data_IF_357170350281
#
_entry.id   IF_357170350281
#
_cell.length_a   1.000
_cell.length_b   1.000
_cell.length_c   1.000
_cell.angle_alpha   90.00
_cell.angle_beta   90.00
_cell.angle_gamma   90.00
#
_symmetry.space_group_name_H-M   'P 1'
#
loop_
_entity.id
_entity.type
_entity.pdbx_description
1 polymer ?
#
# COMPACT_ATOMS: atom_id res chain seq x y z
N UNK A 1 -21.90 -37.37 -31.16
CA UNK A 1 -20.27 -37.73 -30.26
C UNK A 1 -19.52 -36.40 -30.42
N UNK A 2 -19.88 -35.75 -29.08
CA UNK A 2 -19.38 -34.40 -28.47
C UNK A 2 -18.27 -34.48 -28.03
N UNK A 3 -17.23 -34.79 -28.16
CA UNK A 3 -16.04 -34.17 -26.86
C UNK A 3 -16.34 -33.04 -25.97
N UNK A 4 -16.28 -33.50 -24.98
CA UNK A 4 -16.66 -31.80 -23.71
C UNK A 4 -14.88 -31.65 -23.73
N UNK A 5 -14.35 -30.62 -23.68
CA UNK A 5 -12.89 -30.64 -23.92
C UNK A 5 -13.13 -29.47 -21.93
N UNK A 6 -13.30 -30.35 -20.93
CA UNK A 6 -12.86 -30.06 -19.91
C UNK A 6 -11.32 -29.54 -20.10
N UNK A 7 -11.80 -27.96 -20.48
CA UNK A 7 -10.30 -26.63 -20.04
C UNK A 7 -9.95 -27.11 -18.47
N UNK A 8 -8.83 -27.92 -18.14
CA UNK A 8 -8.18 -27.54 -17.47
C UNK A 8 -7.42 -26.73 -16.82
N UNK A 9 -8.14 -25.59 -16.16
CA UNK A 9 -7.95 -24.18 -15.35
C UNK A 9 -6.44 -24.65 -14.52
N UNK A 10 -5.12 -24.26 -15.11
CA UNK A 10 -4.20 -24.57 -14.65
C UNK A 10 -3.80 -23.72 -13.46
N UNK A 11 -3.95 -24.36 -12.04
CA UNK A 11 -3.90 -23.89 -10.86
C UNK A 11 -2.85 -23.32 -11.05
N UNK A 12 -2.81 -21.82 -10.73
CA UNK A 12 -1.27 -21.01 -10.72
C UNK A 12 -0.48 -21.01 -9.82
N UNK A 13 0.61 -20.93 -10.14
CA UNK A 13 1.46 -21.40 -8.60
C UNK A 13 1.56 -20.45 -7.60
N UNK A 14 2.49 -20.22 -6.80
CA UNK A 14 2.03 -19.04 -5.61
C UNK A 14 3.51 -18.75 -5.65
N UNK A 15 4.24 -17.41 -5.74
CA UNK A 15 5.24 -16.97 -5.59
C UNK A 15 5.21 -15.43 -4.54
N UNK A 16 6.14 -15.59 -4.18
CA UNK A 16 6.46 -14.30 -2.92
C UNK A 16 6.34 -13.31 -3.41
N UNK A 17 5.83 -12.13 -2.89
CA UNK A 17 5.53 -11.13 -3.35
C UNK A 17 6.77 -10.06 -3.28
N UNK A 18 7.50 -9.44 -4.35
CA UNK A 18 9.19 -9.24 -4.29
C UNK A 18 8.91 -7.89 -3.23
N UNK A 19 7.97 -7.26 -2.56
CA UNK A 19 7.92 -5.94 -1.59
C UNK A 19 7.33 -6.39 -0.43
N UNK A 20 6.40 -7.27 -0.20
CA UNK A 20 5.73 -7.46 1.05
C UNK A 20 5.92 -9.24 1.10
N UNK A 21 6.76 -9.77 0.68
CA UNK A 21 6.78 -11.66 0.85
C UNK A 21 5.58 -12.01 0.56
N UNK A 22 4.52 -11.98 0.39
CA UNK A 22 3.30 -12.16 0.49
C UNK A 22 3.19 -13.43 -0.30
N UNK A 23 2.62 -14.41 -0.53
CA UNK A 23 2.33 -15.23 -1.17
C UNK A 23 1.47 -15.17 -2.20
N UNK A 24 1.59 -14.80 -3.22
CA UNK A 24 0.41 -14.30 -4.28
C UNK A 24 0.32 -15.24 -5.65
N UNK A 25 -0.54 -15.18 -6.22
CA UNK A 25 -0.50 -16.21 -7.83
C UNK A 25 0.68 -15.78 -8.71
N UNK A 26 1.34 -16.52 -8.78
CA UNK A 26 2.26 -16.33 -10.08
C UNK A 26 1.89 -16.05 -11.50
N UNK A 27 1.09 -14.85 -12.00
CA UNK A 27 0.77 -14.54 -12.76
C UNK A 27 1.51 -13.26 -13.57
N UNK A 28 1.60 -13.56 -15.12
CA UNK A 28 2.08 -12.03 -16.08
C UNK A 28 0.76 -11.40 -16.00
N UNK A 29 0.93 -10.09 -15.61
CA UNK A 29 0.18 -9.23 -15.56
C UNK A 29 0.45 -7.51 -15.52
N UNK A 30 0.05 -6.53 -15.41
CA UNK A 30 0.65 -5.09 -15.16
C UNK A 30 1.15 -4.86 -13.39
N UNK A 31 2.18 -4.33 -13.44
CA UNK A 31 2.83 -3.50 -12.18
C UNK A 31 2.63 -2.16 -12.06
N UNK A 32 2.64 -1.73 -11.03
CA UNK A 32 2.66 -0.21 -11.31
C UNK A 32 4.72 0.08 -11.09
N UNK A 33 4.58 1.60 -11.97
CA UNK A 33 5.55 2.39 -12.71
C UNK A 33 7.22 2.25 -11.34
N UNK A 34 6.62 2.84 -10.32
CA UNK A 34 7.66 2.95 -8.67
C UNK A 34 7.04 2.23 -7.58
N UNK A 35 6.19 1.78 -7.59
CA UNK A 35 5.62 0.44 -6.10
C UNK A 35 6.14 -1.10 -6.97
N UNK A 36 7.18 -1.18 -6.05
CA UNK A 36 8.25 -2.55 -5.94
C UNK A 36 6.61 -3.82 -5.51
N UNK A 37 5.81 -4.30 -5.95
CA UNK A 37 4.89 -5.17 -5.81
C UNK A 37 5.14 -6.37 -7.25
N UNK A 38 4.86 -7.79 -7.04
CA UNK A 38 4.75 -8.74 -8.18
C UNK A 38 3.40 -8.56 -8.75
N UNK A 39 3.06 -9.44 -9.63
CA UNK A 39 1.81 -8.67 -10.37
C UNK A 39 0.79 -9.29 -10.04
N UNK A 40 1.38 -10.52 -9.34
CA UNK A 40 -0.07 -10.80 -8.28
C UNK A 40 -0.86 -10.12 -6.84
N UNK A 41 -0.14 -10.06 -6.47
CA UNK A 41 0.26 -8.86 -5.76
C UNK A 41 -0.38 -7.73 -6.28
N UNK A 42 0.11 -7.05 -7.01
CA UNK A 42 -0.94 -6.07 -7.78
C UNK A 42 -2.08 -6.36 -8.42
N UNK A 43 -2.29 -6.98 -8.57
CA UNK A 43 -3.44 -7.35 -9.14
C UNK A 43 -4.58 -7.82 -7.30
N UNK A 44 -4.08 -8.79 -6.98
CA UNK A 44 -4.83 -8.78 -5.47
C UNK A 44 -5.37 -6.86 -4.91
N UNK A 45 -4.33 -5.99 -4.80
CA UNK A 45 -4.55 -4.67 -4.34
C UNK A 45 -5.50 -4.33 -5.42
N UNK A 46 -5.47 -4.50 -6.64
CA UNK A 46 -6.57 -4.40 -7.36
C UNK A 46 -8.12 -4.76 -7.04
N UNK A 47 -7.99 -5.54 -6.79
CA UNK A 47 -9.75 -6.45 -6.34
C UNK A 47 -9.56 -5.71 -5.26
N UNK A 48 -8.94 -5.13 -4.13
CA UNK A 48 -9.22 -4.39 -2.56
C UNK A 48 -9.54 -3.46 -3.37
N UNK A 49 -9.07 -2.76 -4.13
CA UNK A 49 -9.59 -1.16 -4.68
C UNK A 49 -10.71 -1.04 -5.18
N UNK A 50 -11.45 -1.96 -5.98
CA UNK A 50 -12.27 -2.04 -6.94
C UNK A 50 -13.64 -2.18 -5.68
N UNK A 51 -13.57 -3.35 -4.76
CA UNK A 51 -14.03 -3.73 -3.60
C UNK A 51 -14.35 -2.06 -2.92
N UNK A 52 -13.48 -1.17 -3.08
CA UNK A 52 -13.36 -0.16 -2.05
C UNK A 52 -14.42 0.86 -2.85
N UNK A 53 -14.33 0.84 -4.03
CA UNK A 53 -14.82 2.03 -5.16
C UNK A 53 -16.09 1.47 -5.01
N UNK A 54 -16.44 0.57 -5.14
CA UNK A 54 -17.59 -0.19 -5.19
C UNK A 54 -18.82 0.02 -4.17
N UNK A 55 -18.70 0.18 -2.65
CA UNK A 55 -19.30 0.18 -1.87
C UNK A 55 -18.89 1.26 -1.13
N UNK A 56 -19.45 2.38 -0.49
CA UNK A 56 -18.54 3.28 -0.10
C UNK A 56 -18.71 2.92 1.95
N UNK A 57 -19.24 1.95 2.14
CA UNK A 57 -18.31 1.53 3.65
C UNK A 57 -17.48 0.55 3.48
N UNK A 58 -16.65 0.21 2.65
CA UNK A 58 -15.63 0.53 2.47
C UNK A 58 -14.31 1.38 1.80
N UNK A 59 -15.23 2.39 1.08
CA UNK A 59 -14.40 3.58 0.55
C UNK A 59 -13.55 4.19 1.99
N UNK A 60 -13.77 4.43 2.98
CA UNK A 60 -13.94 5.09 4.02
C UNK A 60 -12.50 4.74 4.48
N UNK A 61 -11.89 3.18 4.27
CA UNK A 61 -10.49 3.12 4.65
C UNK A 61 -9.65 3.11 3.67
N UNK A 62 -10.33 3.47 1.92
CA UNK A 62 -9.29 3.21 0.71
C UNK A 62 -7.58 4.49 1.32
N UNK A 63 -7.90 5.39 2.12
CA UNK A 63 -6.66 6.06 2.12
C UNK A 63 -5.27 5.39 3.17
N UNK A 64 -6.12 4.76 3.46
CA UNK A 64 -5.67 3.44 4.65
C UNK A 64 -4.84 2.73 4.27
N UNK A 65 -5.73 2.22 3.00
CA UNK A 65 -4.99 1.25 2.78
C UNK A 65 -3.87 1.36 1.79
N UNK A 66 -4.31 2.70 0.60
CA UNK A 66 -3.44 2.92 -0.22
C UNK A 66 -2.20 3.01 0.48
N UNK A 67 -1.96 4.17 1.47
CA UNK A 67 -0.85 4.21 2.20
C UNK A 67 0.16 3.07 2.96
N UNK A 68 -0.54 1.79 3.40
CA UNK A 68 -0.15 0.51 3.80
C UNK A 68 0.29 0.06 2.76
N UNK A 69 -0.38 -0.21 1.07
CA UNK A 69 0.29 -0.66 -0.06
C UNK A 69 1.68 -0.16 -0.20
N UNK A 70 1.35 1.23 -0.60
CA UNK A 70 2.37 2.29 -1.27
C UNK A 70 3.40 1.77 -0.25
N UNK A 71 3.60 2.07 1.06
CA UNK A 71 4.48 2.17 2.24
C UNK A 71 5.33 0.79 2.15
N UNK A 72 4.37 -0.22 2.09
CA UNK A 72 4.88 -2.03 2.02
C UNK A 72 5.64 -2.26 0.84
N UNK A 73 5.26 -1.59 -0.29
CA UNK A 73 5.97 -1.83 -1.19
C UNK A 73 6.81 -0.42 -2.01
N UNK A 74 8.26 -0.02 -1.30
CA UNK A 74 8.60 1.06 -1.68
C UNK A 74 9.28 1.28 -3.46
N UNK A 75 9.66 -0.11 -3.61
CA UNK A 75 10.27 0.62 -5.39
C UNK A 75 11.50 0.20 -4.47
N UNK A 76 12.11 0.59 -6.06
CA UNK A 76 13.63 0.83 -6.68
C UNK A 76 13.63 2.27 -6.23
N UNK A 77 14.85 3.19 -5.91
CA UNK A 77 15.46 4.60 -5.83
C UNK A 77 14.92 5.46 -6.96
N UNK A 78 14.09 6.01 -7.07
CA UNK A 78 13.98 6.92 -8.00
C UNK A 78 13.27 8.34 -7.58
N UNK A 79 13.11 9.37 -8.49
CA UNK A 79 12.62 10.59 -7.71
C UNK A 79 10.85 10.18 -7.46
N UNK A 80 10.42 9.43 -8.15
CA UNK A 80 8.86 9.45 -8.03
C UNK A 80 8.55 7.98 -6.62
N UNK A 81 9.46 7.28 -6.52
CA UNK A 81 9.55 6.27 -5.68
C UNK A 81 9.82 7.07 -4.09
N UNK A 82 11.13 7.90 -4.37
CA UNK A 82 11.25 9.03 -3.22
C UNK A 82 9.90 9.67 -2.96
N UNK A 83 9.20 10.40 -3.76
CA UNK A 83 7.99 11.13 -2.98
C UNK A 83 7.06 10.41 -2.89
N UNK A 84 6.88 9.11 -3.58
CA UNK A 84 5.92 7.85 -3.31
C UNK A 84 5.54 7.40 -1.67
N UNK A 85 7.07 7.21 -1.53
CA UNK A 85 7.15 6.78 0.23
C UNK A 85 7.18 7.76 0.70
N UNK A 86 7.54 8.52 0.65
CA UNK A 86 7.33 10.08 1.86
C UNK A 86 5.90 10.00 2.05
N UNK A 87 5.25 10.52 0.58
CA UNK A 87 3.77 10.55 1.10
C UNK A 87 2.73 9.78 1.52
N UNK A 88 3.36 8.43 1.38
CA UNK A 88 2.39 7.47 1.98
C UNK A 88 2.89 7.17 3.44
N UNK A 89 4.26 7.75 3.84
CA UNK A 89 4.73 7.48 5.01
C UNK A 89 4.16 8.56 6.05
N UNK A 90 4.18 9.47 5.81
CA UNK A 90 3.31 10.90 6.19
C UNK A 90 1.90 10.53 6.16
N UNK A 91 1.38 10.29 5.29
CA UNK A 91 -0.40 9.30 5.23
C UNK A 91 -0.37 8.45 6.28
N UNK A 92 -0.06 7.60 6.32
CA UNK A 92 0.11 6.81 7.92
C UNK A 92 0.45 7.43 8.81
N UNK A 93 1.56 8.12 9.30
CA UNK A 93 1.89 9.42 10.57
C UNK A 93 0.45 9.82 10.83
N UNK A 94 -0.25 10.58 9.98
CA UNK A 94 -0.93 11.79 10.07
C UNK A 94 -2.18 10.49 10.75
N UNK A 95 -2.66 9.71 9.89
CA UNK A 95 -3.84 8.76 10.57
C UNK A 95 -3.28 7.83 12.03
N UNK A 96 -2.59 7.22 11.77
CA UNK A 96 -2.30 6.61 13.01
C UNK A 96 -2.02 6.72 14.63
N UNK A 97 -0.95 8.14 14.03
CA UNK A 97 -0.51 9.18 15.51
C UNK A 97 -1.54 10.56 15.92
N UNK A 98 -1.71 10.80 14.58
CA UNK A 98 -2.99 11.89 14.72
C UNK A 98 -3.82 12.47 14.34
N UNK A 99 -4.84 11.01 13.86
CA UNK A 99 -5.68 10.86 14.20
C UNK A 99 -6.79 12.04 12.61
N UNK A 100 -5.88 12.41 11.79
CA UNK A 100 -6.37 13.07 10.73
C UNK A 100 -7.39 12.78 10.02
N UNK A 101 -8.44 13.52 9.78
CA UNK A 101 -9.30 12.81 8.79
C UNK A 101 -9.64 12.99 7.41
N UNK A 102 -9.81 12.03 6.71
CA UNK A 102 -9.47 11.60 5.56
C UNK A 102 -9.52 12.86 4.26
N UNK A 103 -10.20 13.84 4.69
CA UNK A 103 -10.65 15.09 4.06
C UNK A 103 -9.49 15.93 4.29
N UNK A 104 -8.64 16.01 5.37
CA UNK A 104 -7.59 16.64 5.83
C UNK A 104 -6.13 16.60 4.67
N UNK A 105 -6.28 14.90 5.36
CA UNK A 105 -5.53 13.71 4.68
C UNK A 105 -4.47 14.13 2.99
N UNK A 106 -5.75 14.36 2.35
CA UNK A 106 -5.46 14.75 0.54
C UNK A 106 -4.88 16.28 1.10
N UNK A 107 -5.08 17.06 1.47
CA UNK A 107 -4.58 18.20 1.41
C UNK A 107 -2.87 18.34 1.65
N UNK A 108 -2.61 17.50 2.88
CA UNK A 108 -1.28 17.59 3.35
C UNK A 108 -0.87 16.54 2.66
N UNK A 109 -1.35 15.55 1.43
CA UNK A 109 -0.44 14.42 0.68
C UNK A 109 -0.02 15.31 -0.21
N UNK A 110 -1.27 16.61 -1.34
CA UNK A 110 -0.51 16.99 -1.93
C UNK A 110 0.67 18.13 -1.60
N UNK A 111 0.02 18.78 -0.64
CA UNK A 111 1.30 19.51 0.09
C UNK A 111 2.58 19.45 0.33
N UNK A 112 3.05 17.40 0.52
CA UNK A 112 4.72 17.26 1.18
C UNK A 112 4.94 16.89 -0.88
N UNK A 113 3.44 16.27 -1.69
CA UNK A 113 4.07 16.09 -2.65
C UNK A 113 4.74 17.14 -3.69
N UNK A 114 4.22 18.75 -3.37
CA UNK A 114 4.15 19.96 -3.98
C UNK A 114 5.82 20.17 -4.10
N UNK A 115 5.74 20.06 -2.21
CA UNK A 115 7.28 21.10 -1.10
C UNK A 115 8.53 19.90 -2.32
N UNK A 116 8.02 18.57 -1.68
CA UNK A 116 9.13 17.82 -2.72
C UNK A 116 9.77 17.95 -4.22
N UNK A 117 8.72 18.12 -4.91
CA UNK A 117 8.67 18.48 -6.41
C UNK A 117 9.63 20.05 -6.58
N UNK A 118 8.72 20.66 -5.88
CA UNK A 118 9.56 22.33 -6.05
C UNK A 118 10.84 22.57 -5.29
N UNK A 119 11.45 21.21 -4.39
CA UNK A 119 12.79 21.21 -3.83
C UNK A 119 12.76 22.14 -2.63
N UNK A 120 11.72 22.47 -1.96
CA UNK A 120 11.26 23.36 -0.87
C UNK A 120 11.48 22.46 0.48
N UNK A 121 11.01 20.94 -0.14
CA UNK A 121 11.41 19.99 1.43
C UNK A 121 11.88 19.23 0.85
N UNK A 122 12.85 18.83 1.35
CA UNK A 122 14.54 18.08 0.92
C UNK A 122 13.92 16.50 1.08
N UNK A 123 13.09 15.61 -0.10
CA UNK A 123 12.96 14.32 0.70
C UNK A 123 14.26 13.67 0.13
N UNK A 124 14.65 12.55 0.56
CA UNK A 124 15.60 11.51 0.55
C UNK A 124 14.95 10.03 0.44
N UNK A 125 15.54 9.28 -0.14
CA UNK A 125 15.24 7.89 0.06
C UNK A 125 15.61 7.76 1.51
N UNK A 126 14.42 6.45 1.70
CA UNK A 126 14.27 6.13 3.22
C UNK A 126 14.75 4.41 3.02
N UNK A 127 15.95 3.90 3.05
CA UNK A 127 16.07 2.93 3.58
C UNK A 127 15.09 2.11 3.74
N UNK A 128 14.59 0.98 2.68
CA UNK A 128 13.66 -0.01 3.54
C UNK A 128 13.96 -1.03 4.36
N UNK A 129 13.26 -0.79 5.25
CA UNK A 129 13.51 -2.31 6.59
C UNK A 129 13.47 -3.52 5.90
N UNK A 130 14.33 -4.63 6.24
CA UNK A 130 14.43 -6.13 5.42
C UNK A 130 12.92 -6.66 5.72
N UNK A 131 12.06 -6.67 6.73
CA UNK A 131 10.87 -6.87 6.69
C UNK A 131 9.73 -5.80 6.77
N UNK A 132 8.93 -5.67 5.88
CA UNK A 132 7.91 -4.19 5.99
C UNK A 132 6.54 -4.96 6.44
N UNK A 133 6.65 -4.74 7.80
CA UNK A 133 5.35 -5.64 8.28
C UNK A 133 4.92 -7.08 7.98
N UNK A 134 4.23 -7.91 8.67
CA UNK A 134 3.72 -9.11 8.78
C UNK A 134 2.52 -9.49 7.93
N UNK A 135 1.45 -8.42 8.14
CA UNK A 135 0.25 -8.33 7.88
C UNK A 135 -0.04 -7.79 6.40
N UNK A 136 -0.53 -7.92 6.05
CA UNK A 136 -0.47 -7.76 4.18
C UNK A 136 -1.80 -7.32 3.35
N UNK A 137 -2.00 -7.35 2.28
CA UNK A 137 -3.18 -6.99 1.43
C UNK A 137 -3.77 -8.54 1.28
N UNK A 138 -3.47 -9.77 1.79
CA UNK A 138 -3.98 -10.71 1.95
C UNK A 138 -5.35 -10.88 3.02
N UNK A 139 -4.76 -10.41 4.09
CA UNK A 139 -5.26 -10.61 5.11
C UNK A 139 -6.52 -9.64 5.06
N UNK A 140 -6.78 -8.23 4.45
CA UNK A 140 -7.26 -7.58 4.09
C UNK A 140 -8.80 -8.11 3.19
N UNK A 141 -8.11 -8.47 2.21
CA UNK A 141 -8.98 -8.70 0.72
C UNK A 141 -9.99 -10.25 1.78
N UNK A 142 -9.70 -11.19 2.48
CA UNK A 142 -10.80 -12.10 3.06
C UNK A 142 -11.94 -11.55 3.50
N UNK A 143 -11.68 -10.68 4.24
CA UNK A 143 -12.75 -9.87 5.20
C UNK A 143 -13.90 -9.54 4.06
N UNK A 144 -15.45 -9.72 4.44
CA UNK A 144 -16.59 -9.49 4.18
C UNK A 144 -17.51 -8.54 4.57
N UNK A 145 -16.85 -8.22 5.78
CA UNK A 145 -17.96 -7.44 6.66
C UNK A 145 -17.21 -5.60 6.83
N UNK A 146 -17.72 -4.83 6.88
CA UNK A 146 -16.94 -3.66 6.61
C UNK A 146 -16.18 -3.31 7.85
N UNK A 147 -16.53 -3.40 9.32
CA UNK A 147 -16.51 -3.65 10.47
C UNK A 147 -14.58 -4.17 10.52
N UNK A 148 -15.14 -5.54 10.41
CA UNK A 148 -13.83 -6.27 10.40
C UNK A 148 -12.93 -6.04 9.35
N UNK A 149 -13.23 -5.64 8.06
CA UNK A 149 -12.65 -5.20 7.20
C UNK A 149 -11.55 -3.67 7.62
N UNK A 150 -12.20 -2.91 8.04
CA UNK A 150 -11.69 -1.93 8.93
C UNK A 150 -10.40 -1.84 10.15
N UNK A 151 -10.95 -3.16 10.75
CA UNK A 151 -10.29 -3.37 12.02
C UNK A 151 -8.58 -3.93 11.40
N UNK A 152 -8.88 -4.72 10.32
CA UNK A 152 -7.99 -5.64 9.42
C UNK A 152 -6.80 -4.86 8.64
N UNK A 153 -7.78 -3.34 8.13
CA UNK A 153 -7.03 -2.26 7.17
C UNK A 153 -5.67 -1.65 8.51
N UNK A 154 -6.82 -1.28 9.41
CA UNK A 154 -6.10 -0.38 10.31
C UNK A 154 -4.54 -1.78 11.12
N UNK A 155 -5.28 -2.71 10.75
CA UNK A 155 -3.72 -3.41 11.75
C UNK A 155 -2.44 -3.80 11.06
N UNK A 156 -3.28 -4.00 9.45
CA UNK A 156 -2.02 -3.93 8.50
C UNK A 156 -1.41 -2.33 7.91
N UNK A 157 -1.75 -1.29 8.79
CA UNK A 157 -1.69 0.26 8.57
C UNK A 157 0.05 0.08 9.95
N UNK A 158 -0.41 -0.14 10.84
CA UNK A 158 0.13 -0.12 11.96
C UNK A 158 1.45 -1.29 12.27
N UNK A 159 0.69 -2.65 11.26
CA UNK A 159 2.41 -3.29 11.40
C UNK A 159 3.14 -3.07 10.15
N UNK A 160 2.69 -1.87 9.19
CA UNK A 160 3.85 -1.46 8.24
C UNK A 160 4.40 -0.25 8.43
N UNK A 161 3.76 0.90 9.53
CA UNK A 161 4.10 1.84 10.18
C UNK A 161 5.85 1.43 10.84
N UNK A 162 5.02 0.30 12.18
CA UNK A 162 6.25 0.12 12.86
C UNK A 162 7.36 -0.50 12.14
N UNK A 163 6.98 -1.04 10.84
CA UNK A 163 8.04 -1.91 10.28
C UNK A 163 9.34 -0.26 9.86
N UNK A 164 8.57 0.82 9.82
CA UNK A 164 9.50 2.04 9.70
C UNK A 164 9.53 2.70 10.55
N UNK A 165 9.96 2.31 11.47
CA UNK A 165 10.59 2.76 13.21
C UNK A 165 11.49 3.44 12.84
N UNK A 166 12.93 2.98 12.33
CA UNK A 166 13.93 3.71 12.18
C UNK A 166 13.71 5.33 11.59
N UNK A 167 12.68 5.17 10.73
CA UNK A 167 12.67 6.40 9.62
C UNK A 167 11.36 7.18 10.13
N UNK A 168 10.71 7.34 11.46
CA UNK A 168 9.56 7.36 11.65
C UNK A 168 9.97 9.36 11.96
N UNK A 169 11.25 9.28 12.59
CA UNK A 169 11.57 11.01 13.20
C UNK A 169 11.38 11.81 11.80
N UNK A 170 12.00 11.30 10.52
CA UNK A 170 12.51 11.67 9.24
C UNK A 170 10.89 12.00 8.69
N UNK A 171 10.18 10.89 8.85
CA UNK A 171 8.77 11.42 8.34
C UNK A 171 8.36 12.22 9.25
N UNK A 172 7.94 12.05 10.51
CA UNK A 172 7.29 13.63 11.77
C UNK A 172 7.62 14.99 10.91
N UNK A 173 9.02 14.68 11.09
CA UNK A 173 9.71 16.14 10.71
C UNK A 173 9.22 16.50 9.24
N UNK A 174 9.31 15.77 8.05
CA UNK A 174 8.25 16.20 6.97
C UNK A 174 6.85 16.18 6.79
N UNK A 175 6.35 16.13 8.01
CA UNK A 175 4.80 16.34 8.43
C UNK A 175 4.43 17.02 8.86
N UNK A 176 5.70 18.04 9.14
CA UNK A 176 5.56 19.26 9.91
C UNK A 176 5.78 21.02 9.08
N UNK A 177 5.81 20.23 8.09
CA UNK A 177 6.11 21.45 7.01
C UNK A 177 4.83 21.42 6.37
#
# INVERSE_FOLDING_TARGET
>A
MLKGGQGVEAQAGLEACVGCGAMVPDVEGPTHRYIGASPGCWAVYGELAEKEAGDFRFMRYHQLTVDAYCAQHPGEPSPQAIRSVAVHLVGLYLQLERGLHPEGLYAARQRIASLGKSGKLDLVWLEPPASIGEITVLHVRETKEPTEYGERARLWAESVWEAWFVQQETVRRWAAN
#
